data_IF_465595058104
#
_entry.id   IF_465595058104
#
_cell.length_a   1.000
_cell.length_b   1.000
_cell.length_c   1.000
_cell.angle_alpha   90.00
_cell.angle_beta   90.00
_cell.angle_gamma   90.00
#
_symmetry.space_group_name_H-M   'P 1'
#
loop_
_entity.id
_entity.type
_entity.pdbx_description
1 polymer ?
#
# COMPACT_ATOMS: atom_id res chain seq x y z
N UNK A 1 9.71 2.56 11.81
CA UNK A 1 9.11 1.20 10.91
C UNK A 1 9.53 0.57 10.12
N UNK A 2 10.10 -0.51 10.08
CA UNK A 2 11.11 -1.06 9.20
C UNK A 2 9.71 -1.45 7.32
N UNK A 3 10.76 -1.43 6.55
CA UNK A 3 9.77 -1.82 5.13
C UNK A 3 9.54 -3.25 5.53
N UNK A 4 9.83 -4.45 5.41
CA UNK A 4 9.20 -5.41 6.15
C UNK A 4 8.45 -6.25 6.84
N UNK A 5 8.12 -4.81 8.22
CA UNK A 5 7.14 -5.04 8.99
C UNK A 5 5.58 -4.50 8.51
N UNK A 6 6.15 -3.23 8.01
CA UNK A 6 5.07 -2.32 7.01
C UNK A 6 4.31 -3.07 5.97
N UNK A 7 5.05 -3.86 5.21
CA UNK A 7 4.50 -4.96 3.79
C UNK A 7 3.60 -6.19 4.60
N UNK A 8 4.21 -6.48 5.68
CA UNK A 8 3.17 -7.80 6.31
C UNK A 8 1.81 -7.06 6.88
N UNK A 9 1.63 -5.96 7.52
CA UNK A 9 0.58 -5.50 8.17
C UNK A 9 -0.42 -4.92 6.87
N UNK A 10 0.52 -4.69 5.74
CA UNK A 10 -0.35 -4.21 4.66
C UNK A 10 -1.25 -4.90 4.00
N UNK A 11 -0.05 -6.63 3.88
CA UNK A 11 -0.87 -7.60 3.50
C UNK A 11 -1.66 -8.59 4.53
N UNK A 12 -1.52 -8.46 5.63
CA UNK A 12 -2.67 -8.93 6.49
C UNK A 12 -3.80 -7.73 6.61
N UNK A 13 -3.76 -6.57 6.51
CA UNK A 13 -4.84 -6.06 6.62
C UNK A 13 -5.74 -5.97 5.05
N UNK A 14 -5.37 -6.36 4.26
CA UNK A 14 -6.16 -6.69 2.78
C UNK A 14 -6.34 -8.57 2.91
N UNK A 15 -5.74 -9.29 3.78
CA UNK A 15 -6.54 -10.29 3.71
C UNK A 15 -7.56 -10.77 4.97
N UNK A 16 -7.45 -9.79 5.98
CA UNK A 16 -8.50 -9.37 6.76
C UNK A 16 -9.93 -8.92 5.67
N UNK A 17 -10.02 -7.94 5.51
CA UNK A 17 -10.58 -6.79 4.65
C UNK A 17 -11.06 -7.27 3.46
N UNK A 18 -10.09 -8.19 2.98
CA UNK A 18 -10.32 -7.92 1.45
C UNK A 18 -10.21 -7.00 0.76
N UNK A 19 -10.29 -5.67 0.65
CA UNK A 19 -9.96 -4.19 0.45
C UNK A 19 -10.29 -3.33 1.15
N UNK A 20 -8.44 -2.43 0.79
CA UNK A 20 -8.43 -1.84 1.82
C UNK A 20 -7.93 -0.70 1.02
N UNK A 21 -7.99 1.14 1.40
CA UNK A 21 -7.61 2.18 0.56
C UNK A 21 -6.06 2.48 0.56
N UNK A 22 -5.66 3.18 -0.10
CA UNK A 22 -4.28 4.00 0.51
C UNK A 22 -4.86 4.92 1.60
N UNK A 23 -5.50 5.54 1.85
CA UNK A 23 -5.61 6.36 2.78
C UNK A 23 -5.46 5.67 3.80
N UNK A 24 -6.64 4.82 3.95
CA UNK A 24 -6.85 3.72 5.49
C UNK A 24 -4.89 3.45 5.65
N UNK A 25 -4.48 2.88 4.82
CA UNK A 25 -3.21 2.18 5.03
C UNK A 25 -2.17 3.43 5.86
N UNK A 26 -2.17 4.55 5.09
CA UNK A 26 -1.11 6.11 5.44
C UNK A 26 -1.88 6.51 7.10
N UNK A 27 -3.18 5.92 7.33
CA UNK A 27 -3.76 6.97 8.56
C UNK A 27 -3.48 5.56 9.95
N UNK A 28 -3.35 4.37 9.27
CA UNK A 28 -3.39 3.17 10.12
C UNK A 28 -1.84 3.24 10.41
N UNK A 29 -0.93 3.28 9.04
CA UNK A 29 0.45 2.84 9.39
C UNK A 29 1.13 4.23 9.64
N UNK A 30 0.61 5.68 10.00
CA UNK A 30 1.51 6.53 10.16
C UNK A 30 2.39 6.88 9.22
N UNK A 31 2.27 6.46 8.10
CA UNK A 31 3.39 6.92 6.88
C UNK A 31 2.97 7.68 6.06
N UNK A 32 3.43 7.94 4.95
CA UNK A 32 3.37 9.36 3.81
C UNK A 32 2.40 7.97 2.45
N UNK A 33 1.17 9.17 1.79
CA UNK A 33 0.87 8.45 0.82
C UNK A 33 2.33 7.79 -0.14
N UNK A 34 3.14 8.62 -0.41
CA UNK A 34 4.57 7.91 -1.20
C UNK A 34 5.01 6.68 -1.04
N UNK A 35 5.24 6.64 0.40
CA UNK A 35 5.66 5.51 1.28
C UNK A 35 4.66 4.29 1.01
N UNK A 36 3.49 4.39 1.51
CA UNK A 36 2.77 3.32 0.60
C UNK A 36 2.63 2.79 -0.70
N UNK A 37 2.81 4.18 -1.39
CA UNK A 37 3.44 3.78 -2.98
C UNK A 37 4.10 2.71 -3.49
N UNK A 38 5.29 2.97 -2.50
CA UNK A 38 6.63 2.35 -2.98
C UNK A 38 6.59 1.45 -2.36
N UNK A 39 5.92 1.01 -1.42
CA UNK A 39 5.91 -0.30 -0.54
C UNK A 39 4.87 -1.35 -1.50
N UNK A 40 3.47 -0.74 -2.04
CA UNK A 40 2.79 -1.54 -2.78
C UNK A 40 3.58 -1.38 -3.94
N UNK A 41 4.48 -1.00 -4.80
CA UNK A 41 5.28 -1.43 -5.81
C UNK A 41 6.41 -2.36 -5.37
N UNK A 42 6.68 -2.30 -4.29
CA UNK A 42 7.83 -3.20 -4.19
C UNK A 42 7.14 -4.60 -4.21
N UNK A 43 5.81 -4.72 -3.19
CA UNK A 43 5.09 -6.12 -2.91
C UNK A 43 4.35 -6.29 -4.17
N UNK A 44 4.33 -5.77 -5.48
CA UNK A 44 3.90 -6.18 -6.56
C UNK A 44 5.20 -6.58 -7.56
N UNK A 45 5.86 -6.06 -7.52
CA UNK A 45 7.20 -6.81 -8.21
C UNK A 45 7.84 -8.18 -7.06
N UNK A 46 6.86 -8.19 -6.13
CA UNK A 46 7.59 -9.72 -5.28
C UNK A 46 6.80 -10.52 -5.80
N UNK A 47 5.46 -10.89 -6.48
CA UNK A 47 4.42 -10.89 -7.22
C UNK A 47 3.57 -11.73 -5.89
N UNK A 48 3.41 -10.68 -4.62
CA UNK A 48 2.71 -10.98 -3.48
C UNK A 48 1.47 -9.65 -3.11
N UNK A 49 0.82 -9.43 -4.14
CA UNK A 49 -0.94 -9.28 -3.69
C UNK A 49 -1.33 -7.54 -3.43
N UNK A 50 -1.26 -7.12 -4.93
CA UNK A 50 -1.97 -5.76 -4.73
C UNK A 50 -3.27 -5.88 -5.11
N UNK A 51 -4.04 -7.58 -5.51
CA UNK A 51 -5.22 -7.32 -5.96
C UNK A 51 -6.58 -7.14 -5.10
N UNK A 52 -6.16 -6.96 -3.66
CA UNK A 52 -6.95 -5.97 -2.69
C UNK A 52 -6.77 -4.98 -2.18
N UNK A 53 -6.35 -3.87 -3.16
CA UNK A 53 -5.37 -2.70 -2.98
C UNK A 53 -6.64 -1.56 -3.81
N UNK A 54 -7.48 -0.97 -3.02
CA UNK A 54 -7.84 0.06 -3.88
C UNK A 54 -7.35 1.07 -4.09
N UNK A 55 -6.38 1.59 -5.38
CA UNK A 55 -6.04 2.99 -5.82
C UNK A 55 -7.10 3.71 -6.45
N UNK A 56 -7.26 4.74 -5.56
CA UNK A 56 -8.06 5.51 -6.01
C UNK A 56 -8.54 6.27 -7.33
N UNK A 57 -8.80 6.14 -8.12
CA UNK A 57 -9.22 6.98 -9.24
C UNK A 57 -8.78 8.32 -8.95
N UNK A 58 -7.38 8.40 -9.33
CA UNK A 58 -6.62 9.81 -8.95
C UNK A 58 -5.80 10.05 -9.87
N UNK A 59 -5.36 10.25 -11.08
CA UNK A 59 -4.69 11.30 -11.88
C UNK A 59 -3.06 10.94 -11.60
N UNK A 60 -2.38 10.60 -12.88
CA UNK A 60 -1.09 10.88 -13.36
C UNK A 60 -0.52 11.71 -13.31
N UNK A 61 0.55 12.50 -12.50
CA UNK A 61 1.47 13.36 -13.02
C UNK A 61 3.07 13.33 -12.20
N UNK A 62 3.81 13.63 -13.50
CA UNK A 62 5.21 13.34 -13.14
C UNK A 62 5.57 14.50 -12.17
N UNK A 63 7.34 14.32 -12.12
CA UNK A 63 8.10 15.31 -11.66
C UNK A 63 7.97 15.31 -10.26
N UNK A 64 9.28 15.47 -9.31
CA UNK A 64 10.78 15.73 -9.74
C UNK A 64 11.91 14.76 -9.29
#
# INVERSE_FOLDING_TARGET
>A
MIPVERHQQILALVAERGVVSIAELTERLAVSHMTIRRDLQKLEEQGGGDRGIRRGAGGGAAGD
#
